data_IF_498517821425
#
_entry.id   IF_498517821425
#
_cell.length_a   1.000
_cell.length_b   1.000
_cell.length_c   1.000
_cell.angle_alpha   90.00
_cell.angle_beta   90.00
_cell.angle_gamma   90.00
#
_symmetry.space_group_name_H-M   'P 1'
#
loop_
_entity.id
_entity.type
_entity.pdbx_description
1 polymer ?
#
# COMPACT_ATOMS: atom_id res chain seq x y z
N UNK A 1 -2.22 20.83 -21.82
CA UNK A 1 -1.51 20.17 -20.64
C UNK A 1 -0.55 19.09 -21.13
N UNK A 2 0.61 19.01 -20.47
CA UNK A 2 1.59 17.68 -20.88
C UNK A 2 0.99 16.56 -19.98
N UNK A 3 0.78 15.54 -20.62
CA UNK A 3 0.05 14.07 -19.88
C UNK A 3 0.64 13.83 -18.52
N UNK A 4 2.49 13.92 -18.38
CA UNK A 4 2.93 13.97 -17.20
C UNK A 4 2.72 15.13 -16.09
N UNK A 5 2.60 15.96 -16.10
CA UNK A 5 2.33 17.19 -15.55
C UNK A 5 0.41 16.49 -14.63
N UNK A 6 -0.37 16.03 -15.67
CA UNK A 6 -1.16 15.76 -15.37
C UNK A 6 -1.42 14.52 -14.76
N UNK A 7 -0.70 13.36 -14.82
CA UNK A 7 -0.21 12.39 -13.94
C UNK A 7 0.12 12.68 -12.40
N UNK A 8 1.07 13.68 -12.21
CA UNK A 8 1.79 13.83 -11.38
C UNK A 8 1.03 14.58 -10.01
N UNK A 9 0.25 15.33 -10.84
CA UNK A 9 -1.18 16.42 -10.19
C UNK A 9 -1.91 14.98 -9.82
N UNK A 10 -2.58 13.96 -10.45
CA UNK A 10 -3.37 13.22 -10.42
C UNK A 10 -2.72 12.17 -9.00
N UNK A 11 -1.82 11.91 -8.92
CA UNK A 11 -0.90 10.87 -7.81
C UNK A 11 -0.77 11.59 -6.65
N UNK A 12 -0.31 12.69 -6.46
CA UNK A 12 0.06 14.06 -5.26
C UNK A 12 -1.18 14.19 -4.49
N UNK A 13 -2.20 14.12 -5.42
CA UNK A 13 -3.65 14.24 -4.61
C UNK A 13 -3.92 13.45 -3.85
N UNK A 14 -4.22 12.91 -2.70
CA UNK A 14 -4.81 12.43 -2.13
C UNK A 14 -5.82 12.39 -1.82
N UNK A 15 -6.72 13.60 -1.85
CA UNK A 15 -8.33 13.67 -1.82
C UNK A 15 -8.89 13.47 -2.98
N UNK A 16 -8.05 13.04 -4.25
CA UNK A 16 -8.96 12.64 -4.99
C UNK A 16 -9.82 11.42 -5.40
N UNK A 17 -11.09 11.01 -5.62
CA UNK A 17 -11.68 9.74 -5.57
C UNK A 17 -11.12 9.10 -6.74
N UNK A 18 -10.93 8.11 -5.82
CA UNK A 18 -9.88 6.52 -7.24
C UNK A 18 -10.81 6.81 -8.40
N UNK A 19 -12.01 6.20 -7.92
CA UNK A 19 -12.98 6.47 -8.88
C UNK A 19 -13.09 6.94 -10.26
N UNK A 20 -12.95 8.33 -10.13
CA UNK A 20 -12.94 9.75 -10.92
C UNK A 20 -11.54 9.39 -11.27
N UNK A 21 -10.34 9.11 -10.71
CA UNK A 21 -9.25 9.13 -11.56
C UNK A 21 -9.06 7.96 -12.37
N UNK A 22 -9.59 6.75 -11.77
CA UNK A 22 -9.68 6.04 -13.24
C UNK A 22 -10.42 5.90 -14.52
N UNK A 23 -11.72 6.42 -14.07
CA UNK A 23 -12.37 7.40 -15.70
C UNK A 23 -11.57 8.44 -16.53
N UNK A 24 -10.95 8.90 -15.36
CA UNK A 24 -9.95 9.99 -16.09
C UNK A 24 -8.98 9.49 -17.22
N UNK A 25 -8.22 8.97 -16.23
CA UNK A 25 -7.34 7.40 -17.30
C UNK A 25 -7.41 7.00 -18.44
N UNK A 26 -8.98 6.33 -18.66
CA UNK A 26 -9.22 5.11 -19.12
C UNK A 26 -9.84 6.01 -20.14
N UNK A 27 -9.87 7.52 -20.33
CA UNK A 27 -11.19 7.96 -21.06
C UNK A 27 -10.30 7.53 -22.66
N UNK A 28 -11.02 7.71 -23.17
CA UNK A 28 -10.58 6.94 -25.05
C UNK A 28 -10.34 8.55 -25.68
N UNK A 29 -10.76 9.69 -25.21
CA UNK A 29 -9.75 10.67 -25.81
C UNK A 29 -8.32 11.29 -25.73
N UNK A 30 -8.35 10.62 -24.68
CA UNK A 30 -6.82 10.89 -23.70
C UNK A 30 -6.18 9.53 -23.93
N UNK A 31 -5.63 8.68 -24.45
CA UNK A 31 -5.22 7.43 -24.58
C UNK A 31 -3.45 7.74 -23.88
N UNK A 32 -2.96 9.04 -23.88
CA UNK A 32 -2.09 9.52 -23.60
C UNK A 32 -1.92 9.71 -22.04
N UNK A 33 -2.48 10.15 -21.84
CA UNK A 33 -2.42 9.69 -20.14
C UNK A 33 -2.76 8.49 -19.98
N UNK A 34 -3.59 7.59 -19.66
CA UNK A 34 -3.09 6.27 -19.25
C UNK A 34 -1.76 5.84 -19.37
N UNK A 35 -1.36 6.03 -20.67
CA UNK A 35 0.37 5.69 -21.20
C UNK A 35 1.17 6.67 -20.09
N UNK A 36 0.81 7.74 -19.62
CA UNK A 36 1.99 8.40 -18.81
C UNK A 36 1.81 8.11 -17.53
N UNK A 37 0.38 8.11 -17.01
CA UNK A 37 0.25 7.06 -15.83
C UNK A 37 0.59 5.85 -15.52
N UNK A 38 1.09 4.87 -16.32
CA UNK A 38 1.59 3.78 -16.14
C UNK A 38 2.89 4.18 -15.96
N UNK A 39 3.51 4.33 -17.14
CA UNK A 39 5.12 5.35 -16.81
C UNK A 39 5.56 5.73 -15.85
N UNK A 40 4.42 6.46 -15.23
CA UNK A 40 5.08 7.09 -13.58
C UNK A 40 5.41 5.71 -12.69
N UNK A 41 5.14 4.84 -13.11
CA UNK A 41 5.45 4.05 -11.94
C UNK A 41 6.93 3.06 -11.96
N UNK A 42 7.74 3.75 -10.93
CA UNK A 42 9.64 2.82 -11.04
C UNK A 42 8.66 1.01 -10.78
N UNK A 43 9.66 0.69 -11.81
CA UNK A 43 9.20 -1.12 -11.33
C UNK A 43 10.53 -1.45 -11.64
N UNK A 44 11.38 -0.89 -11.93
CA UNK A 44 13.02 -1.64 -12.12
C UNK A 44 13.38 -2.66 -11.08
N UNK A 45 13.50 -3.62 -11.06
CA UNK A 45 14.01 -4.59 -10.27
C UNK A 45 12.95 -5.62 -9.43
N UNK A 46 11.67 -4.86 -9.69
CA UNK A 46 10.58 -5.65 -9.22
C UNK A 46 10.13 -6.60 -9.82
N UNK A 47 9.46 -7.61 -8.96
CA UNK A 47 8.47 -8.99 -9.81
C UNK A 47 7.67 -8.51 -10.20
N UNK A 48 6.75 -8.96 -10.94
CA UNK A 48 5.42 -8.48 -11.81
C UNK A 48 4.26 -8.93 -11.12
N UNK A 49 4.16 -9.52 -9.28
CA UNK A 49 3.20 -9.50 -8.91
C UNK A 49 3.62 -8.08 -7.73
N UNK A 50 4.64 -8.13 -7.57
CA UNK A 50 5.02 -6.54 -6.63
C UNK A 50 4.72 -5.30 -7.17
N UNK A 51 5.20 -5.24 -8.76
CA UNK A 51 4.76 -4.48 -9.12
C UNK A 51 3.14 -4.46 -9.33
N UNK A 52 2.75 -5.58 -9.96
CA UNK A 52 1.09 -5.21 -10.13
C UNK A 52 0.23 -4.97 -9.04
N UNK A 53 0.98 -5.14 -7.32
CA UNK A 53 0.18 -5.25 -6.50
C UNK A 53 0.66 -3.28 -6.25
N UNK A 54 1.33 -2.60 -6.17
CA UNK A 54 1.80 -1.29 -6.34
C UNK A 54 0.84 -0.45 -7.25
N UNK A 55 0.81 -0.80 -8.52
CA UNK A 55 -0.20 -0.52 -9.71
C UNK A 55 -1.27 -0.58 -9.02
N UNK A 56 -1.80 -1.37 -8.81
CA UNK A 56 -3.72 -1.31 -8.37
C UNK A 56 -4.03 -1.20 -6.76
N UNK A 57 -2.65 -0.37 -6.08
CA UNK A 57 -3.11 0.25 -4.63
C UNK A 57 -3.27 1.68 -4.74
N UNK A 58 -3.26 1.95 -6.36
CA UNK A 58 -3.59 3.40 -6.40
C UNK A 58 -4.65 4.03 -7.11
N UNK A 59 -5.30 3.28 -7.71
CA UNK A 59 -7.08 3.60 -8.47
C UNK A 59 -7.84 2.63 -8.18
N UNK A 60 -8.72 2.84 -8.77
CA UNK A 60 -9.92 1.37 -8.76
C UNK A 60 -10.39 1.09 -10.34
N UNK A 61 -9.92 -0.16 -9.91
CA UNK A 61 -10.16 -0.88 -11.86
C UNK A 61 -11.38 -0.60 -12.13
N UNK A 62 -11.84 0.04 -13.42
CA UNK A 62 -12.72 0.32 -13.88
C UNK A 62 -13.87 -1.40 -13.77
N UNK A 63 -14.81 -1.00 -14.15
CA UNK A 63 -16.16 -2.35 -13.89
C UNK A 63 -16.00 -2.74 -15.41
N UNK A 64 -15.86 -1.69 -16.49
CA UNK A 64 -15.62 -2.55 -18.15
C UNK A 64 -14.44 -3.56 -18.38
N UNK A 65 -14.53 -4.64 -18.71
CA UNK A 65 -13.61 -5.34 -18.86
C UNK A 65 -12.74 -4.98 -19.96
N UNK A 66 -12.98 -4.52 -21.00
CA UNK A 66 -12.37 -3.87 -22.29
C UNK A 66 -11.49 -2.80 -21.64
N UNK A 67 -11.82 -1.94 -20.55
CA UNK A 67 -11.05 -1.04 -19.47
C UNK A 67 -9.99 -1.54 -19.35
N UNK A 68 -10.39 -2.59 -18.17
CA UNK A 68 -9.36 -3.55 -17.53
C UNK A 68 -8.27 -4.38 -18.07
N UNK A 69 -8.71 -4.63 -19.31
CA UNK A 69 -7.79 -4.89 -20.48
C UNK A 69 -6.54 -4.10 -21.18
N UNK A 70 -7.09 -3.35 -21.58
CA UNK A 70 -6.07 -1.73 -21.56
C UNK A 70 -5.06 -1.48 -20.77
N UNK A 71 -5.73 -1.08 -19.39
CA UNK A 71 -4.83 -1.02 -18.54
C UNK A 71 -3.71 -2.42 -18.01
N UNK A 72 -3.91 -3.41 -18.14
CA UNK A 72 -3.08 -4.36 -17.80
C UNK A 72 -2.04 -4.48 -19.16
N UNK A 73 -2.66 -4.53 -20.13
CA UNK A 73 -1.70 -4.84 -21.31
C UNK A 73 -0.81 -3.38 -21.04
N UNK A 74 -1.15 -2.16 -20.60
CA UNK A 74 0.14 -0.94 -20.60
C UNK A 74 0.92 -1.37 -19.96
N UNK A 75 0.26 -1.69 -18.25
CA UNK A 75 0.85 -2.29 -16.80
C UNK A 75 2.15 -3.43 -17.61
N UNK A 76 1.45 -4.27 -18.28
CA UNK A 76 2.08 -5.52 -18.74
C UNK A 76 3.74 -4.81 -20.09
N UNK A 77 3.32 -3.93 -20.94
CA UNK A 77 4.52 -3.17 -21.67
C UNK A 77 5.08 -2.53 -21.00
N UNK A 78 5.12 -1.78 -19.98
CA UNK A 78 6.06 -0.88 -19.00
C UNK A 78 6.36 -1.74 -17.98
N UNK A 79 6.15 -2.66 -17.15
CA UNK A 79 7.11 -3.23 -16.54
C UNK A 79 8.20 -4.75 -17.22
N UNK A 80 7.78 -4.86 -18.11
CA UNK A 80 8.37 -5.22 -19.49
C UNK A 80 9.59 -4.93 -20.04
N UNK A 81 9.41 -3.73 -20.14
CA UNK A 81 10.53 -2.58 -20.73
C UNK A 81 11.22 -2.43 -19.58
N UNK A 82 10.92 -1.85 -18.32
CA UNK A 82 11.30 -1.56 -17.44
C UNK A 82 12.46 -2.06 -16.73
N UNK A 83 12.35 -3.75 -16.58
CA UNK A 83 13.63 -4.92 -16.65
C UNK A 83 14.07 -5.68 -17.40
N UNK A 84 14.12 -4.96 -18.43
CA UNK A 84 15.59 -5.25 -19.96
C UNK A 84 14.29 -6.96 -20.34
N UNK A 85 13.14 -6.43 -20.27
CA UNK A 85 12.60 -7.61 -21.53
C UNK A 85 12.94 -9.29 -20.79
N UNK A 86 12.73 -9.52 -19.20
CA UNK A 86 12.86 -10.87 -18.98
C UNK A 86 12.24 -11.83 -19.77
N UNK A 87 11.06 -11.71 -20.20
CA UNK A 87 10.02 -12.54 -21.20
C UNK A 87 10.55 -12.67 -22.38
N UNK A 88 10.20 -14.18 -23.20
CA UNK A 88 9.91 -14.02 -24.29
C UNK A 88 9.30 -13.44 -25.18
N UNK A 89 8.38 -12.41 -25.15
CA UNK A 89 7.23 -11.49 -25.30
C UNK A 89 6.68 -10.30 -24.21
N UNK A 90 6.21 -9.20 -24.60
CA UNK A 90 5.20 -8.56 -23.96
C UNK A 90 4.43 -9.56 -23.37
N UNK A 91 3.44 -10.29 -24.65
CA UNK A 91 2.00 -10.74 -24.20
C UNK A 91 2.72 -11.53 -23.23
N UNK A 92 3.67 -12.58 -22.77
CA UNK A 92 4.22 -13.28 -21.88
C UNK A 92 3.38 -12.35 -20.14
N UNK A 93 3.97 -11.18 -20.52
CA UNK A 93 4.07 -10.64 -19.13
C UNK A 93 2.73 -9.76 -18.60
N UNK A 94 1.91 -9.58 -20.06
CA UNK A 94 0.40 -9.60 -19.68
C UNK A 94 -0.49 -11.39 -19.20
N UNK A 95 -0.07 -12.44 -20.36
CA UNK A 95 -0.51 -13.53 -19.63
C UNK A 95 -0.51 -13.66 -17.91
N UNK A 96 1.01 -13.66 -17.96
CA UNK A 96 1.16 -14.08 -16.42
C UNK A 96 0.57 -12.82 -15.11
N UNK A 97 0.44 -11.16 -15.67
CA UNK A 97 -0.23 -10.28 -14.57
C UNK A 97 -1.82 -10.76 -14.71
N UNK A 98 -2.74 -11.18 -15.75
CA UNK A 98 -4.08 -12.34 -15.64
C UNK A 98 -4.37 -12.99 -15.01
N UNK A 99 -3.00 -14.28 -15.16
CA UNK A 99 -3.10 -14.79 -14.45
C UNK A 99 -2.76 -14.86 -12.41
N UNK A 100 -1.97 -13.79 -12.15
CA UNK A 100 -1.92 -13.44 -10.85
C UNK A 100 -3.34 -12.68 -10.59
N UNK A 101 -4.02 -12.25 -11.27
CA UNK A 101 -5.84 -11.50 -10.49
C UNK A 101 -6.47 -12.60 -10.37
N UNK A 102 -6.20 -13.64 -11.57
CA UNK A 102 -6.72 -14.90 -11.19
C UNK A 102 -6.72 -15.68 -10.12
N UNK A 103 -5.59 -15.97 -9.74
CA UNK A 103 -5.04 -16.49 -8.67
C UNK A 103 -5.42 -15.70 -7.37
N UNK A 104 -5.30 -14.40 -7.18
CA UNK A 104 -5.70 -13.47 -6.01
C UNK A 104 -6.95 -13.40 -6.06
N UNK A 105 -8.11 -14.10 -6.90
CA UNK A 105 -9.42 -14.30 -6.73
C UNK A 105 -9.60 -15.44 -6.44
N UNK A 106 -9.00 -16.34 -6.65
CA UNK A 106 -9.00 -17.70 -6.28
C UNK A 106 -8.75 -17.94 -4.85
N UNK A 107 -8.04 -17.60 -4.42
CA UNK A 107 -7.21 -17.57 -3.27
C UNK A 107 -7.72 -16.54 -1.78
N UNK A 108 -8.47 -15.58 -2.16
CA UNK A 108 -9.30 -14.53 -1.54
C UNK A 108 -10.76 -13.97 -1.82
N UNK A 109 -11.06 -14.74 -2.42
CA UNK A 109 -12.43 -14.21 -2.61
C UNK A 109 -13.64 -15.30 -1.55
N UNK A 110 -14.19 -14.78 -1.01
CA UNK A 110 -14.80 -15.87 -0.13
C UNK A 110 -15.96 -16.62 -0.40
N UNK A 111 -16.46 -16.07 -1.69
CA UNK A 111 -17.40 -17.24 -2.58
C UNK A 111 -16.98 -18.16 -3.30
N UNK A 112 -15.84 -17.70 -3.68
CA UNK A 112 -14.88 -19.12 -4.45
C UNK A 112 -14.69 -19.93 -3.71
N UNK A 113 -13.70 -19.38 -2.59
CA UNK A 113 -13.45 -20.43 -1.37
C UNK A 113 -14.51 -21.52 -1.08
N UNK A 114 -15.35 -21.09 -0.78
CA UNK A 114 -17.00 -21.62 -0.63
C UNK A 114 -17.00 -22.98 -1.33
N UNK A 115 -17.23 -22.84 -2.09
CA UNK A 115 -17.91 -23.34 -3.86
C UNK A 115 -17.30 -24.19 -4.84
N UNK A 116 -15.47 -24.06 -4.32
CA UNK A 116 -14.79 -24.70 -4.90
C UNK A 116 -13.57 -25.03 -4.63
N UNK A 117 -12.76 -26.10 -5.52
CA UNK A 117 -11.48 -25.72 -4.96
C UNK A 117 -10.50 -25.27 -4.71
N UNK A 118 -9.47 -24.42 -4.37
CA UNK A 118 -8.56 -23.48 -4.45
C UNK A 118 -7.53 -24.02 -5.95
N UNK A 119 -7.16 -23.08 -6.26
CA UNK A 119 -5.64 -23.54 -7.55
C UNK A 119 -4.40 -23.95 -6.44
N UNK A 120 -3.83 -24.91 -6.55
CA UNK A 120 -2.49 -25.62 -6.08
C UNK A 120 -1.23 -24.70 -6.79
N UNK A 121 -0.25 -24.62 -6.49
CA UNK A 121 0.90 -24.58 -6.97
C UNK A 121 0.89 -25.03 -8.09
N UNK A 122 0.90 -26.10 -8.36
CA UNK A 122 0.86 -27.43 -9.26
C UNK A 122 -0.01 -26.93 -10.50
N UNK A 123 -1.16 -26.83 -10.31
CA UNK A 123 -2.15 -26.17 -11.31
C UNK A 123 -1.88 -24.82 -11.25
N UNK A 124 -1.34 -23.80 -10.83
CA UNK A 124 -0.93 -22.54 -11.13
C UNK A 124 0.68 -22.62 -12.46
N UNK A 125 1.36 -23.73 -12.11
CA UNK A 125 2.27 -23.93 -12.81
C UNK A 125 2.30 -24.10 -14.11
N UNK A 126 0.99 -25.42 -14.08
CA UNK A 126 0.17 -26.19 -15.31
C UNK A 126 -0.52 -24.84 -16.04
N UNK A 127 -1.13 -24.63 -15.41
CA UNK A 127 -2.06 -23.46 -16.46
C UNK A 127 -1.20 -22.37 -17.19
N UNK A 128 -0.04 -21.98 -16.46
CA UNK A 128 1.49 -21.32 -17.53
C UNK A 128 1.78 -22.04 -18.58
N UNK A 129 1.98 -23.14 -18.22
CA UNK A 129 3.06 -23.94 -19.40
C UNK A 129 2.77 -23.52 -20.72
N UNK A 130 3.93 -23.14 -21.51
CA UNK A 130 3.83 -23.16 -22.71
C UNK A 130 3.22 -21.63 -23.18
N UNK A 131 2.96 -20.80 -22.19
CA UNK A 131 2.53 -19.15 -21.91
C UNK A 131 3.40 -17.82 -22.23
N UNK A 132 4.54 -18.44 -22.10
CA UNK A 132 6.12 -17.70 -22.24
C UNK A 132 6.36 -17.65 -23.67
N UNK A 133 5.74 -17.43 -24.96
CA UNK A 133 5.58 -17.50 -26.79
C UNK A 133 6.06 -18.75 -26.94
N UNK A 134 5.83 -19.69 -26.11
CA UNK A 134 5.96 -20.97 -26.39
C UNK A 134 6.95 -21.55 -25.57
N UNK A 135 7.55 -21.35 -24.97
CA UNK A 135 8.49 -21.47 -23.62
C UNK A 135 7.38 -21.72 -22.62
N UNK A 136 8.31 -22.14 -21.27
CA UNK A 136 7.67 -22.24 -19.43
C UNK A 136 8.18 -21.14 -18.94
N UNK A 137 7.74 -20.28 -18.18
CA UNK A 137 7.99 -19.28 -16.60
C UNK A 137 9.41 -20.19 -16.05
N UNK A 138 10.09 -19.48 -15.73
CA UNK A 138 11.06 -19.75 -14.33
C UNK A 138 9.93 -20.88 -13.63
N UNK A 139 9.89 -21.97 -13.17
CA UNK A 139 8.95 -22.45 -12.11
C UNK A 139 8.91 -22.29 -10.79
N UNK A 140 10.78 -21.30 -10.42
CA UNK A 140 10.99 -20.62 -9.02
C UNK A 140 9.95 -20.02 -8.37
N UNK A 141 10.55 -18.92 -9.98
CA UNK A 141 9.68 -17.44 -9.91
C UNK A 141 8.29 -17.65 -9.36
N UNK A 142 7.09 -18.72 -10.35
CA UNK A 142 5.81 -19.01 -10.17
C UNK A 142 5.65 -19.47 -9.16
N UNK A 143 6.55 -20.02 -8.75
CA UNK A 143 6.56 -20.55 -6.69
C UNK A 143 6.58 -19.54 -5.96
N UNK A 144 7.17 -18.81 -5.98
CA UNK A 144 7.48 -17.72 -5.09
C UNK A 144 5.94 -16.71 -5.52
N UNK A 145 5.79 -16.34 -6.62
CA UNK A 145 4.34 -15.56 -7.09
C UNK A 145 3.44 -16.12 -6.32
N UNK A 146 3.12 -17.64 -6.73
CA UNK A 146 1.93 -18.20 -5.85
C UNK A 146 1.97 -18.35 -4.39
N UNK A 147 2.63 -18.34 -3.35
CA UNK A 147 3.30 -18.14 -2.35
C UNK A 147 3.13 -16.63 -1.71
N UNK A 148 3.64 -15.62 -2.82
CA UNK A 148 3.31 -14.42 -2.00
C UNK A 148 2.01 -13.89 -2.16
N UNK A 149 1.00 -14.52 -3.15
CA UNK A 149 -0.35 -14.25 -3.79
C UNK A 149 -0.72 -14.86 -2.50
N UNK A 150 -0.71 -16.05 -2.17
CA UNK A 150 -2.12 -17.20 -1.17
C UNK A 150 -1.42 -16.33 0.15
N UNK A 151 -0.11 -15.81 0.67
CA UNK A 151 -0.34 -15.27 2.11
C UNK A 151 -0.77 -14.12 2.19
N UNK A 152 -0.74 -13.20 0.87
CA UNK A 152 -1.07 -11.43 1.05
C UNK A 152 -1.77 -11.47 -0.05
N UNK A 153 -3.05 -10.84 0.37
CA UNK A 153 -4.26 -10.45 -0.74
C UNK A 153 -3.76 -9.43 -1.54
N UNK A 154 -3.71 -9.44 -2.70
CA UNK A 154 -3.90 -7.99 -3.64
C UNK A 154 -5.31 -6.85 -3.22
N UNK A 155 -4.59 -6.07 -2.22
CA UNK A 155 -6.08 -5.44 -2.17
C UNK A 155 -6.35 -4.23 -2.84
N UNK A 156 -7.33 -3.89 -3.38
CA UNK A 156 -7.45 -2.58 -3.61
C UNK A 156 -8.37 -1.57 -3.16
N UNK A 157 -7.44 -0.98 -2.39
CA UNK A 157 -7.81 0.20 -1.29
C UNK A 157 -9.19 0.74 -1.39
N UNK A 158 -9.17 1.06 -2.79
CA UNK A 158 -10.12 2.08 -3.40
C UNK A 158 -11.74 1.30 -3.74
N UNK A 159 -11.70 -0.09 -3.29
CA UNK A 159 -12.64 -1.32 -3.74
C UNK A 159 -13.18 -1.58 -2.32
N UNK A 160 -12.36 -1.80 -1.19
CA UNK A 160 -12.60 -1.87 0.32
C UNK A 160 -13.31 -0.56 1.24
N UNK A 161 -14.00 -1.08 2.32
CA UNK A 161 -14.58 -0.07 2.82
C UNK A 161 -14.65 -1.01 4.30
N UNK A 162 -14.28 0.12 5.36
CA UNK A 162 -14.05 -0.34 6.97
C UNK A 162 -12.60 -0.93 7.18
N UNK A 163 -12.78 -1.71 7.98
CA UNK A 163 -11.34 -2.23 8.70
C UNK A 163 -10.15 -2.96 7.45
N UNK A 164 -10.40 -3.62 6.78
CA UNK A 164 -9.86 -4.04 5.81
C UNK A 164 -9.11 -3.04 5.12
N UNK A 165 -9.42 -1.98 4.27
CA UNK A 165 -8.93 -0.84 4.20
C UNK A 165 -7.75 0.05 4.93
N UNK A 166 -8.04 0.18 6.25
CA UNK A 166 -7.75 0.57 6.66
C UNK A 166 -6.21 -0.14 7.60
N UNK A 167 -6.49 -1.54 7.94
CA UNK A 167 -5.19 -2.61 8.03
C UNK A 167 -4.27 -2.39 6.73
N UNK A 168 -4.79 -1.48 5.61
CA UNK A 168 -3.82 -2.23 4.56
C UNK A 168 -3.47 -0.70 4.23
N UNK A 169 -3.74 0.59 4.57
CA UNK A 169 -3.29 1.99 4.50
C UNK A 169 -2.41 1.84 5.75
N UNK A 170 -2.67 1.55 6.75
CA UNK A 170 -1.49 1.04 7.56
C UNK A 170 -0.64 0.61 7.14
N UNK A 171 -0.52 -0.81 6.57
CA UNK A 171 0.60 -1.47 6.04
C UNK A 171 1.71 -1.02 5.25
N UNK A 172 0.48 0.15 4.24
CA UNK A 172 1.37 0.64 2.80
C UNK A 172 2.12 2.07 3.72
N UNK A 173 1.54 3.03 4.93
CA UNK A 173 2.08 3.74 5.38
C UNK A 173 3.35 2.96 6.11
N UNK A 174 3.63 2.35 6.58
CA UNK A 174 4.04 1.44 7.17
C UNK A 174 5.62 0.89 6.33
N UNK A 175 5.09 0.60 5.44
CA UNK A 175 6.27 0.35 4.20
C UNK A 175 6.75 1.69 3.30
N UNK A 176 5.88 2.96 3.29
CA UNK A 176 6.44 4.65 3.17
C UNK A 176 7.47 4.85 4.03
N UNK A 177 6.47 4.61 5.23
CA UNK A 177 7.55 5.24 6.64
C UNK A 177 9.11 4.77 6.75
N UNK A 178 9.56 3.70 5.60
CA UNK A 178 11.36 3.23 5.65
C UNK A 178 11.75 3.65 4.05
N UNK A 179 11.00 4.14 3.40
CA UNK A 179 11.75 4.96 2.12
C UNK A 179 11.89 6.56 2.73
N UNK A 180 12.47 7.27 1.82
CA UNK A 180 12.94 8.61 1.62
C UNK A 180 11.78 9.47 2.15
N UNK A 181 10.47 8.97 1.91
CA UNK A 181 9.28 9.77 2.39
C UNK A 181 9.00 9.67 3.68
N UNK A 182 9.55 8.67 4.34
CA UNK A 182 9.87 8.31 5.91
C UNK A 182 10.90 9.28 6.77
N UNK A 183 11.44 9.95 5.69
CA UNK A 183 12.63 10.72 6.34
C UNK A 183 12.42 12.16 6.71
N UNK A 184 12.05 12.35 8.01
CA UNK A 184 12.02 13.75 8.39
C UNK A 184 13.12 14.57 8.60
N UNK A 185 13.36 15.81 7.72
CA UNK A 185 14.61 16.65 7.89
C UNK A 185 14.39 17.78 9.13
N UNK A 186 15.32 17.29 10.06
CA UNK A 186 14.76 18.45 11.20
C UNK A 186 15.83 19.72 10.57
N UNK A 187 14.74 20.74 10.65
CA UNK A 187 15.01 22.16 10.10
C UNK A 187 15.73 22.61 11.71
N UNK A 188 16.70 22.92 11.24
CA UNK A 188 17.79 23.42 12.08
C UNK A 188 17.02 25.13 13.05
N UNK A 189 17.48 25.42 14.26
CA UNK A 189 16.53 25.69 15.63
C UNK A 189 15.59 26.76 15.27
N UNK A 190 16.53 27.37 13.91
CA UNK A 190 15.37 29.03 13.62
C UNK A 190 14.33 29.25 12.94
N UNK A 191 13.41 27.93 13.09
CA UNK A 191 12.20 27.95 12.22
C UNK A 191 11.40 26.39 12.14
N UNK A 192 11.23 26.22 13.55
CA UNK A 192 10.25 25.45 13.66
C UNK A 192 8.92 26.15 13.94
N UNK A 193 8.55 26.82 13.26
CA UNK A 193 7.77 27.59 13.49
C UNK A 193 6.00 26.98 14.06
N UNK A 194 5.52 25.60 13.25
CA UNK A 194 4.56 25.15 13.48
C UNK A 194 4.70 23.69 14.32
N UNK A 195 6.31 23.53 15.01
CA UNK A 195 6.28 22.35 15.53
C UNK A 195 4.80 22.66 16.64
N UNK A 196 5.08 23.55 17.39
CA UNK A 196 4.27 23.71 18.41
C UNK A 196 2.42 23.18 17.94
N UNK A 197 2.04 23.89 17.24
CA UNK A 197 0.81 23.71 16.54
C UNK A 197 0.82 22.47 16.00
N UNK A 198 1.98 21.45 15.35
CA UNK A 198 1.44 20.35 14.99
C UNK A 198 1.29 19.15 16.43
N UNK A 199 2.54 19.56 17.13
CA UNK A 199 1.64 19.22 18.27
C UNK A 199 0.85 19.15 19.08
N UNK A 200 0.22 20.19 19.17
CA UNK A 200 -1.17 20.76 19.73
C UNK A 200 -2.14 19.83 19.04
N UNK A 201 -2.13 19.89 17.52
CA UNK A 201 -3.11 18.61 17.34
C UNK A 201 -2.84 17.18 17.19
N UNK A 202 -1.80 16.83 17.69
CA UNK A 202 -1.26 15.36 17.90
C UNK A 202 -1.05 14.80 18.96
N UNK A 203 -0.95 15.38 20.11
CA UNK A 203 -0.80 14.64 21.17
C UNK A 203 -2.21 14.28 21.73
N UNK A 204 -3.00 14.92 21.71
CA UNK A 204 -4.66 14.14 22.28
C UNK A 204 -4.81 12.59 21.81
N UNK A 205 -4.69 12.62 20.38
CA UNK A 205 -4.93 11.39 19.63
C UNK A 205 -3.58 9.89 20.02
N UNK A 206 -2.86 10.77 20.52
CA UNK A 206 -1.50 10.07 20.86
C UNK A 206 -1.14 9.57 21.78
N UNK A 207 -1.84 10.02 23.18
CA UNK A 207 -1.53 10.04 24.25
C UNK A 207 -2.93 9.04 24.25
N UNK A 208 -4.13 9.48 23.96
CA UNK A 208 -5.11 8.15 24.18
C UNK A 208 -4.71 6.81 23.19
N UNK A 209 -3.97 7.10 22.33
CA UNK A 209 -3.75 5.71 21.53
C UNK A 209 -2.53 4.75 22.72
N UNK A 210 -2.02 5.89 22.76
CA UNK A 210 -0.89 5.11 24.11
C UNK A 210 -1.20 4.51 25.62
N UNK A 211 -2.49 4.89 26.35
CA UNK A 211 -3.38 4.72 27.39
C UNK A 211 -3.88 3.59 27.23
N UNK A 212 -4.99 3.16 25.61
CA UNK A 212 -5.36 2.39 25.21
C UNK A 212 -4.68 0.76 24.92
N UNK A 213 -3.66 1.30 24.60
CA UNK A 213 -2.47 -0.11 24.56
C UNK A 213 -2.32 -0.61 25.48
N UNK A 214 -1.52 0.31 26.67
CA UNK A 214 -0.49 0.66 27.97
C UNK A 214 -1.57 -0.17 28.92
N UNK A 215 -3.41 -0.72 29.05
CA UNK A 215 -4.43 -0.91 29.48
C UNK A 215 -4.43 -2.31 28.97
N UNK A 216 -4.26 -2.46 27.79
CA UNK A 216 -4.78 -3.97 27.00
C UNK A 216 -3.52 -4.90 26.98
N UNK A 217 -2.29 -4.54 26.98
CA UNK A 217 -1.23 -5.22 26.86
C UNK A 217 -0.62 -6.11 27.64
N UNK A 218 -0.34 -7.37 27.91
CA UNK A 218 0.67 -8.06 28.67
C UNK A 218 1.76 -8.19 28.20
N UNK A 219 2.63 -7.07 27.44
CA UNK A 219 3.64 -8.00 26.73
C UNK A 219 4.98 -6.73 26.84
N UNK A 220 5.75 -6.83 28.52
CA UNK A 220 6.38 -5.81 29.03
C UNK A 220 7.23 -4.73 27.84
N UNK A 221 7.42 -5.98 26.83
CA UNK A 221 8.50 -4.95 25.51
C UNK A 221 7.20 -4.00 24.84
N UNK A 222 6.20 -3.94 24.75
CA UNK A 222 5.18 -2.91 24.16
C UNK A 222 4.87 -2.18 25.24
N UNK A 223 4.67 -2.41 26.94
CA UNK A 223 4.66 -1.67 27.77
C UNK A 223 5.25 -0.86 27.77
N UNK A 224 6.76 -0.85 27.10
CA UNK A 224 7.80 -0.72 27.27
C UNK A 224 8.23 0.73 26.68
N UNK A 225 7.97 0.33 25.49
CA UNK A 225 7.51 1.10 24.11
C UNK A 225 6.53 2.57 24.02
N UNK A 226 5.25 2.01 25.15
CA UNK A 226 4.48 2.95 25.21
C UNK A 226 4.97 3.87 26.17
N UNK A 227 5.79 3.58 27.68
CA UNK A 227 6.20 4.39 28.63
C UNK A 227 7.38 5.43 27.52
N UNK A 228 8.17 4.86 26.59
CA UNK A 228 8.89 5.82 25.71
C UNK A 228 8.08 6.49 25.40
N UNK A 229 6.72 6.08 24.61
CA UNK A 229 6.41 7.23 23.85
C UNK A 229 5.72 8.62 24.75
N UNK A 230 5.46 8.25 26.56
CA UNK A 230 4.60 9.49 27.14
C UNK A 230 6.31 9.83 27.64
N UNK A 231 7.22 8.90 27.72
CA UNK A 231 8.38 10.39 27.86
C UNK A 231 8.97 11.18 26.66
N UNK A 232 8.51 10.77 25.42
CA UNK A 232 8.71 11.58 24.55
C UNK A 232 7.62 13.05 24.38
N UNK A 233 6.49 12.62 25.09
CA UNK A 233 5.69 13.32 24.93
C UNK A 233 5.35 14.38 26.13
N UNK A 234 6.15 14.06 27.04
CA UNK A 234 6.35 15.16 28.21
C UNK A 234 7.67 15.74 27.63
N UNK A 235 8.90 15.64 27.20
CA UNK A 235 10.04 15.97 26.51
C UNK A 235 9.25 16.88 25.67
N UNK A 236 8.76 17.24 24.55
CA UNK A 236 7.91 17.95 23.60
C UNK A 236 6.87 19.04 24.53
N UNK A 237 6.53 18.78 25.14
CA UNK A 237 5.04 19.67 26.14
C UNK A 237 6.28 20.29 26.68
N UNK A 238 7.32 19.74 27.68
CA UNK A 238 8.40 20.18 28.11
C UNK A 238 8.85 21.69 27.45
N UNK A 239 9.38 21.25 26.12
CA UNK A 239 9.88 22.13 25.63
C UNK A 239 9.00 22.88 24.78
N UNK A 240 8.01 22.91 24.67
CA UNK A 240 6.46 24.33 24.21
C UNK A 240 5.85 24.50 25.83
N UNK A 241 6.54 24.26 26.96
CA UNK A 241 4.99 25.13 28.22
C UNK A 241 3.68 24.56 28.47
N UNK A 242 3.80 23.24 27.57
CA UNK A 242 2.34 22.96 27.60
C UNK A 242 1.81 21.94 28.84
N UNK A 243 1.34 22.48 29.76
CA UNK A 243 1.33 21.62 31.16
C UNK A 243 0.33 20.98 31.28
N UNK A 244 -1.36 21.50 30.30
CA UNK A 244 -2.10 20.54 30.21
C UNK A 244 -1.93 19.09 29.77
N UNK A 245 -1.36 19.08 29.05
CA UNK A 245 0.03 17.77 28.44
C UNK A 245 0.11 17.14 29.87
N UNK A 246 1.16 17.58 30.28
CA UNK A 246 1.50 16.93 31.39
C UNK A 246 0.72 16.76 32.44
N UNK A 247 -0.40 17.33 32.75
CA UNK A 247 -1.29 16.61 33.48
C UNK A 247 -2.31 15.69 33.23
N UNK A 248 -2.29 15.47 31.99
CA UNK A 248 -3.19 14.48 31.63
C UNK A 248 -2.63 13.49 31.24
N UNK A 249 -1.00 13.30 31.51
CA UNK A 249 -0.33 11.98 30.77
C UNK A 249 0.08 11.79 32.28
N UNK A 250 -0.02 12.48 33.21
CA UNK A 250 0.30 12.09 35.13
C UNK A 250 -1.36 11.18 35.18
N UNK A 251 -2.68 11.56 34.78
CA UNK A 251 -3.75 11.29 35.19
C UNK A 251 -4.09 9.99 34.32
N UNK A 252 -3.27 9.69 32.99
CA UNK A 252 -3.24 8.49 32.23
C UNK A 252 -2.16 7.72 33.36
N UNK A 253 -1.38 7.42 33.33
CA UNK A 253 -0.20 6.84 34.26
C UNK A 253 -0.99 6.41 35.83
N UNK A 254 -1.39 7.43 36.01
CA UNK A 254 -2.06 7.59 37.57
C UNK A 254 -3.09 6.14 37.54
N UNK A 255 -4.05 6.05 36.42
CA UNK A 255 -5.20 5.77 36.27
C UNK A 255 -4.63 4.06 35.67
N UNK A 256 -3.64 3.61 35.14
CA UNK A 256 -3.48 2.74 34.77
C UNK A 256 -2.82 1.77 36.04
N UNK A 257 -1.97 2.79 36.78
CA UNK A 257 -1.19 1.79 37.88
C UNK A 257 -2.41 1.42 39.03
N UNK A 258 -4.01 2.44 38.90
CA UNK A 258 -4.67 1.45 39.96
C UNK A 258 -5.22 0.47 39.17
N UNK A 259 -5.49 0.30 38.44
CA UNK A 259 -6.21 -0.70 37.18
C UNK A 259 -5.33 -2.27 37.55
N UNK A 260 -4.31 -2.52 37.89
CA UNK A 260 -3.22 -3.56 37.85
C UNK A 260 -3.59 -3.72 39.64
#
# INVERSE_FOLDING_TARGET
MDPKDVVNWLRQNPKLEKCKIAEYICHRKRPEVLRAFVESFEFHGLRLDLALRQFLETFRLPGDAAEIDKIINHFSEHWHNSNNQPFEHVDAAYTLAYAILMLNTDQHNPQVRRNQTLMSVEDFKRNLSGTNHGKDFDQEMLEQIYNAIKSEEIVMPAEQVGQVRENYLWRVLMRRSHTSEGHYWQMSSVQSWNDRDLFCVLWGPLTASLHYVMNKTADDTILTKCMGGYRKCASIAAHFGMTDVFDTLIIHLCKTAISV
#
